data_IF_319663266208
#
_entry.id   IF_319663266208
#
_cell.length_a   1.000
_cell.length_b   1.000
_cell.length_c   1.000
_cell.angle_alpha   90.00
_cell.angle_beta   90.00
_cell.angle_gamma   90.00
#
_symmetry.space_group_name_H-M   'P 1'
#
loop_
_entity.id
_entity.type
_entity.pdbx_description
1 polymer ?
#
# COMPACT_ATOMS: atom_id res chain seq x y z
N UNK A 1 14.17 -7.87 3.75
CA UNK A 1 12.74 -8.03 3.95
C UNK A 1 11.39 -7.93 3.49
N UNK A 2 10.74 -7.66 2.37
CA UNK A 2 9.32 -7.17 2.19
C UNK A 2 8.32 -7.32 3.04
N UNK A 3 7.66 -6.22 3.71
CA UNK A 3 6.77 -6.61 4.40
C UNK A 3 5.76 -5.74 4.52
N UNK A 4 4.44 -6.40 3.92
CA UNK A 4 3.30 -5.79 3.55
C UNK A 4 2.15 -6.28 4.63
N UNK A 5 1.85 -4.89 5.33
CA UNK A 5 0.47 -5.10 5.87
C UNK A 5 -0.72 -4.63 5.19
N UNK A 6 -1.18 -5.13 4.99
CA UNK A 6 -3.11 -5.00 3.91
C UNK A 6 -3.63 -4.93 4.88
N UNK A 7 -4.72 -3.63 4.98
CA UNK A 7 -5.56 -3.32 6.12
C UNK A 7 -7.14 -3.66 4.83
N UNK A 8 -7.54 -4.48 4.27
CA UNK A 8 -8.17 -4.38 2.69
C UNK A 8 -9.26 -4.01 3.05
N UNK A 9 -10.00 -4.12 4.39
CA UNK A 9 -11.36 -3.61 4.46
C UNK A 9 -11.68 -1.62 4.30
N UNK A 10 -10.20 -1.21 4.64
CA UNK A 10 -10.69 -0.09 4.30
C UNK A 10 -11.20 0.45 2.36
N UNK A 11 -12.10 0.35 2.36
CA UNK A 11 -12.85 -0.13 0.96
C UNK A 11 -12.06 0.91 -0.38
N UNK A 12 -11.01 0.28 -1.19
CA UNK A 12 -10.28 1.42 -2.06
C UNK A 12 -11.65 2.65 -2.88
N UNK A 13 -11.42 3.45 -2.73
CA UNK A 13 -12.25 4.86 -3.38
C UNK A 13 -12.54 4.33 -5.12
N UNK A 14 -11.54 3.31 -5.32
CA UNK A 14 -11.05 3.00 -6.65
C UNK A 14 -11.01 1.65 -7.42
N UNK A 15 -11.12 0.51 -6.48
CA UNK A 15 -10.88 -0.47 -7.02
C UNK A 15 -12.82 -1.62 -6.21
N UNK A 16 -12.99 -2.30 -7.44
CA UNK A 16 -14.23 -3.66 -7.03
C UNK A 16 -13.56 -4.43 -6.17
N UNK A 17 -12.08 -4.50 -5.67
CA UNK A 17 -11.79 -5.92 -4.72
C UNK A 17 -10.28 -5.22 -4.01
N UNK A 18 -10.56 -5.77 -3.16
CA UNK A 18 -8.98 -5.26 -1.85
C UNK A 18 -8.20 -6.25 -2.50
N UNK A 19 -6.62 -5.52 -1.89
CA UNK A 19 -5.40 -6.53 -2.09
C UNK A 19 -5.42 -7.90 -1.57
N UNK A 20 -6.47 -8.40 -0.28
CA UNK A 20 -6.34 -9.55 0.07
C UNK A 20 -7.70 -10.51 -0.86
N UNK A 21 -8.10 -9.79 -1.55
CA UNK A 21 -9.15 -10.75 -2.80
C UNK A 21 -8.67 -11.53 -4.11
N UNK A 22 -7.27 -10.57 -4.10
CA UNK A 22 -6.67 -10.44 -5.29
C UNK A 22 -5.49 -11.71 -4.96
N UNK A 23 -4.84 -11.94 -3.77
CA UNK A 23 -4.38 -12.63 -3.86
C UNK A 23 -4.64 -14.17 -3.09
N UNK A 24 -6.15 -14.26 -2.66
CA UNK A 24 -6.79 -15.03 -2.50
C UNK A 24 -6.86 -15.98 -3.57
N UNK A 25 -7.28 -15.08 -4.59
CA UNK A 25 -7.66 -15.64 -6.27
C UNK A 25 -6.30 -16.04 -6.41
N UNK A 26 -5.34 -15.33 -6.67
CA UNK A 26 -4.01 -15.70 -6.92
C UNK A 26 -3.73 -17.63 -6.03
N UNK A 27 -4.34 -17.67 -5.02
CA UNK A 27 -4.11 -18.94 -4.37
C UNK A 27 -3.22 -18.83 -3.10
N UNK A 28 -2.52 -17.90 -2.50
CA UNK A 28 -2.12 -17.40 -1.35
C UNK A 28 -3.10 -17.70 -0.45
N UNK A 29 -2.39 -18.14 0.80
CA UNK A 29 -3.44 -18.52 1.78
C UNK A 29 -3.54 -16.96 3.01
N UNK A 30 -4.41 -16.07 2.73
CA UNK A 30 -4.20 -14.98 3.55
C UNK A 30 -4.27 -15.00 4.97
N UNK A 31 -5.50 -16.27 5.49
CA UNK A 31 -5.56 -16.35 6.75
C UNK A 31 -4.99 -17.43 7.75
N UNK A 32 -3.30 -16.34 7.90
CA UNK A 32 -2.53 -17.39 8.85
C UNK A 32 -2.23 -16.38 9.84
N UNK A 33 -1.96 -17.63 11.19
CA UNK A 33 -1.51 -17.12 12.64
C UNK A 33 -0.24 -16.13 12.26
N UNK A 34 -0.45 -15.17 13.75
CA UNK A 34 1.10 -14.98 14.35
C UNK A 34 2.63 -15.53 13.52
N UNK A 35 2.09 -16.72 14.40
CA UNK A 35 3.52 -17.37 14.11
C UNK A 35 3.73 -17.90 12.66
N UNK A 36 2.67 -18.41 11.91
CA UNK A 36 2.69 -18.62 10.60
C UNK A 36 2.94 -17.31 9.62
N UNK A 37 2.83 -16.18 9.72
CA UNK A 37 3.62 -15.02 9.22
C UNK A 37 4.92 -15.36 9.45
N UNK A 38 5.05 -15.06 11.18
CA UNK A 38 6.39 -14.79 11.20
C UNK A 38 7.83 -15.98 9.97
N UNK A 39 6.98 -17.05 10.34
CA UNK A 39 7.94 -18.21 10.00
C UNK A 39 8.01 -17.88 8.58
N UNK A 40 6.98 -17.40 7.44
CA UNK A 40 6.99 -17.00 5.75
C UNK A 40 8.40 -16.05 5.72
N UNK A 41 7.99 -14.96 6.82
CA UNK A 41 8.93 -13.49 6.69
C UNK A 41 10.21 -14.49 6.93
N UNK A 42 10.67 -15.01 7.66
CA UNK A 42 12.17 -16.00 8.15
C UNK A 42 12.45 -16.88 6.92
N UNK A 43 11.66 -17.40 6.73
CA UNK A 43 11.77 -18.68 5.84
C UNK A 43 12.07 -18.27 4.17
N UNK A 44 11.45 -17.16 3.86
CA UNK A 44 10.85 -17.04 2.59
C UNK A 44 11.01 -14.93 2.01
N UNK A 45 11.59 -14.56 3.08
CA UNK A 45 11.59 -13.12 3.13
C UNK A 45 10.76 -12.22 2.99
N UNK A 46 9.23 -12.92 2.86
CA UNK A 46 8.02 -11.70 2.55
C UNK A 46 6.98 -12.81 3.03
N UNK A 47 6.03 -11.79 3.52
CA UNK A 47 4.58 -12.25 4.43
C UNK A 47 3.72 -11.26 4.12
N UNK A 48 2.39 -11.41 4.21
CA UNK A 48 1.38 -11.07 4.32
C UNK A 48 0.69 -11.12 5.37
N UNK A 49 0.66 -10.16 5.83
CA UNK A 49 0.02 -9.78 7.28
C UNK A 49 -1.62 -9.20 7.20
N UNK A 50 -2.73 -10.28 7.22
CA UNK A 50 -3.77 -10.07 7.51
C UNK A 50 -4.71 -9.28 8.53
N UNK A 51 -4.68 -7.92 8.34
CA UNK A 51 -4.87 -7.10 9.86
C UNK A 51 -6.45 -7.49 10.41
N UNK A 52 -6.89 -8.22 10.10
CA UNK A 52 -8.16 -8.86 10.79
C UNK A 52 -7.17 -9.79 11.93
N UNK A 53 -6.48 -10.28 11.56
CA UNK A 53 -5.90 -11.81 12.74
C UNK A 53 -4.23 -11.31 12.91
N UNK A 54 -4.20 -9.99 12.28
CA UNK A 54 -3.20 -9.32 13.42
C UNK A 54 -2.95 -8.06 14.04
N UNK A 55 -4.37 -7.94 14.28
CA UNK A 55 -5.11 -6.56 14.98
C UNK A 55 -6.42 -6.87 15.02
N UNK A 56 -6.54 -7.56 16.16
CA UNK A 56 -7.92 -8.01 16.23
C UNK A 56 -8.96 -6.51 17.09
N UNK A 57 -8.24 -6.03 17.70
CA UNK A 57 -8.28 -4.45 18.30
C UNK A 57 -8.98 -3.82 17.63
N UNK A 58 -8.61 -3.57 16.24
CA UNK A 58 -8.95 -3.03 14.95
C UNK A 58 -10.63 -2.87 14.38
N UNK A 59 -11.04 -4.12 14.32
CA UNK A 59 -12.34 -4.58 14.56
C UNK A 59 -13.57 -3.90 15.19
N UNK A 60 -12.89 -3.26 16.55
CA UNK A 60 -13.45 -2.77 17.35
C UNK A 60 -13.99 -1.16 16.60
N UNK A 61 -12.78 -0.49 15.89
CA UNK A 61 -13.37 0.69 15.96
C UNK A 61 -14.19 0.55 14.12
N UNK A 62 -13.80 -0.34 13.47
CA UNK A 62 -14.64 -0.48 12.33
C UNK A 62 -15.95 -0.64 12.00
N UNK A 63 -16.38 -1.56 13.23
CA UNK A 63 -18.33 -1.52 13.00
C UNK A 63 -19.14 0.52 13.67
N UNK A 64 -18.49 1.32 14.62
CA UNK A 64 -18.37 2.16 14.57
C UNK A 64 -18.08 3.34 13.28
N UNK A 65 -17.17 3.04 12.53
CA UNK A 65 -16.99 3.93 11.66
C UNK A 65 -17.86 3.65 10.36
N UNK A 66 -18.08 2.50 10.13
CA UNK A 66 -19.04 1.86 8.94
C UNK A 66 -20.18 2.78 9.43
N UNK A 67 -20.89 2.22 10.97
CA UNK A 67 -22.37 2.89 11.30
C UNK A 67 -23.07 4.08 10.95
N UNK A 68 -21.62 5.11 11.35
CA UNK A 68 -21.33 6.18 11.22
C UNK A 68 -21.35 6.89 9.77
N UNK A 69 -21.01 6.36 8.52
CA UNK A 69 -20.49 6.35 7.38
C UNK A 69 -18.98 7.67 7.43
N UNK A 70 -18.56 7.10 8.26
CA UNK A 70 -16.60 8.12 8.65
C UNK A 70 -15.79 7.34 8.08
N UNK A 71 -15.05 7.99 7.49
CA UNK A 71 -13.06 7.58 7.73
C UNK A 71 -12.29 8.33 8.39
N UNK A 72 -11.65 7.51 9.07
CA UNK A 72 -10.71 8.02 10.24
C UNK A 72 -9.21 8.22 9.68
N UNK A 73 -8.64 8.54 10.45
CA UNK A 73 -7.07 8.63 10.07
C UNK A 73 -6.49 7.22 10.36
N UNK A 74 -7.49 6.31 11.44
CA UNK A 74 -7.25 5.25 11.79
C UNK A 74 -6.60 3.84 11.27
N UNK A 75 -7.88 3.50 10.08
CA UNK A 75 -7.26 2.61 9.26
C UNK A 75 -6.33 3.06 8.36
N UNK A 76 -6.22 4.06 8.04
CA UNK A 76 -5.21 5.25 6.66
C UNK A 76 -3.89 5.53 6.73
N UNK A 77 -3.47 5.26 8.28
CA UNK A 77 -2.28 5.99 8.76
C UNK A 77 -2.03 5.11 10.03
N UNK A 78 -2.28 4.92 11.13
CA UNK A 78 -2.32 4.53 12.25
C UNK A 78 -1.89 2.76 11.85
N UNK A 79 -3.25 2.11 11.04
CA UNK A 79 -2.88 0.42 10.64
C UNK A 79 -1.82 0.25 9.99
N UNK A 80 -1.26 1.28 8.89
CA UNK A 80 0.07 0.85 8.19
C UNK A 80 1.39 1.23 9.38
N UNK A 81 1.36 1.86 10.05
CA UNK A 81 2.31 2.07 11.53
C UNK A 81 2.67 1.70 12.58
N UNK A 82 1.63 0.41 12.62
CA UNK A 82 1.14 -0.60 14.08
C UNK A 82 1.66 -2.11 13.40
N UNK A 83 2.52 -2.02 12.04
CA UNK A 83 2.83 -3.52 11.38
C UNK A 83 3.75 -4.35 12.53
N UNK A 84 3.12 -5.43 12.95
CA UNK A 84 3.82 -6.59 13.97
C UNK A 84 5.21 -6.97 13.48
N UNK A 85 5.58 -6.58 11.93
CA UNK A 85 6.67 -6.97 12.16
C UNK A 85 7.83 -6.27 12.50
N UNK A 86 7.73 -5.01 12.83
CA UNK A 86 8.45 -3.88 12.82
C UNK A 86 9.90 -3.76 12.33
N UNK A 87 9.09 -2.81 10.53
CA UNK A 87 9.70 -3.14 9.92
C UNK A 87 10.13 -1.61 9.97
N UNK A 88 11.30 -1.35 9.63
CA UNK A 88 12.27 -0.18 9.92
C UNK A 88 11.93 0.87 8.34
N UNK A 89 11.91 0.25 7.39
CA UNK A 89 11.63 1.22 5.82
C UNK A 89 10.24 0.91 5.19
N UNK A 90 9.60 2.13 5.03
CA UNK A 90 8.25 1.66 4.60
C UNK A 90 7.60 2.65 3.10
N UNK A 91 6.97 2.75 2.49
CA UNK A 91 6.27 3.27 1.48
C UNK A 91 4.62 3.18 2.07
N UNK A 92 4.64 4.44 1.84
CA UNK A 92 2.98 4.78 2.80
C UNK A 92 2.32 5.60 1.84
N UNK A 93 1.46 5.33 1.12
CA UNK A 93 0.84 6.05 0.00
C UNK A 93 -0.84 7.12 1.14
N UNK A 94 -0.93 7.54 0.69
CA UNK A 94 -2.21 8.91 1.64
C UNK A 94 -2.70 9.06 0.95
N UNK A 95 -3.86 9.72 0.57
CA UNK A 95 -5.52 9.88 0.72
C UNK A 95 -5.39 11.22 0.06
N UNK A 96 -4.88 11.97 0.61
CA UNK A 96 -4.96 13.47 1.42
C UNK A 96 -3.08 13.75 0.95
N UNK A 97 -2.99 15.48 0.40
CA UNK A 97 -1.73 15.88 0.06
C UNK A 97 -1.44 16.26 1.25
N UNK A 98 -2.38 16.97 2.23
CA UNK A 98 -2.06 17.64 3.52
C UNK A 98 -1.38 16.24 4.62
N UNK A 99 -1.87 15.48 4.36
CA UNK A 99 -1.04 14.07 5.19
C UNK A 99 0.22 13.68 4.90
N UNK A 100 0.63 13.86 3.68
CA UNK A 100 2.06 13.70 3.65
C UNK A 100 2.96 14.31 4.60
N UNK A 101 2.94 15.56 4.90
CA UNK A 101 4.15 15.94 6.29
C UNK A 101 4.06 15.34 7.25
N UNK A 102 2.50 15.33 7.66
CA UNK A 102 2.38 14.89 9.26
C UNK A 102 3.06 13.23 9.16
N UNK A 103 2.21 12.54 8.11
CA UNK A 103 2.84 11.16 8.36
C UNK A 103 4.23 11.33 8.47
N UNK A 104 4.70 12.10 7.97
CA UNK A 104 6.54 12.00 7.44
C UNK A 104 7.45 12.36 9.04
N UNK A 105 6.66 13.02 9.64
CA UNK A 105 6.81 13.74 10.88
C UNK A 105 6.55 12.65 12.38
N UNK A 106 5.24 11.57 11.84
CA UNK A 106 5.01 10.52 12.54
C UNK A 106 6.06 9.43 12.62
N UNK A 107 6.76 9.64 11.41
CA UNK A 107 7.34 8.06 10.95
C UNK A 107 9.20 8.21 11.38
N UNK A 108 9.44 10.12 11.88
CA UNK A 108 10.69 10.36 12.02
C UNK A 108 10.21 10.18 13.55
N UNK A 109 9.32 10.27 14.35
CA UNK A 109 9.22 10.27 15.39
C UNK A 109 9.44 8.46 16.42
N UNK A 110 8.58 8.24 15.33
CA UNK A 110 8.78 6.14 15.28
C UNK A 110 10.08 5.92 14.81
N UNK A 111 11.11 6.23 14.87
CA UNK A 111 13.02 6.47 14.55
C UNK A 111 12.72 5.01 13.25
N UNK A 112 11.55 5.37 11.66
CA UNK A 112 11.86 5.04 11.07
C UNK A 112 12.99 5.05 10.00
N UNK A 113 13.87 4.22 9.82
CA UNK A 113 15.40 4.47 9.00
C UNK A 113 15.16 4.69 7.66
N UNK A 114 14.10 4.77 7.06
CA UNK A 114 14.04 4.97 5.72
C UNK A 114 12.61 4.83 5.45
N UNK A 115 12.38 5.99 5.19
CA UNK A 115 10.39 5.75 4.19
C UNK A 115 10.12 6.71 3.73
N UNK A 116 9.09 6.66 2.29
CA UNK A 116 8.32 7.31 1.92
C UNK A 116 6.94 7.47 2.09
N UNK A 117 6.69 8.60 1.94
CA UNK A 117 4.69 8.81 2.23
C UNK A 117 4.99 9.79 0.90
N UNK A 118 3.68 9.05 0.30
CA UNK A 118 3.54 9.58 -0.95
C UNK A 118 2.30 10.14 -1.53
N UNK A 119 1.64 11.00 -2.25
CA UNK A 119 0.37 11.18 -2.69
C UNK A 119 0.41 11.43 -4.54
N UNK A 120 0.06 10.84 -4.97
CA UNK A 120 -0.47 11.18 -6.31
C UNK A 120 -0.97 12.66 -6.63
N UNK A 121 -0.83 13.62 -7.17
CA UNK A 121 -1.20 15.26 -7.22
C UNK A 121 -3.14 14.62 -8.49
N UNK A 122 -2.87 13.62 -8.78
CA UNK A 122 -4.14 13.16 -9.11
C UNK A 122 -5.24 12.48 -8.25
N UNK A 123 -4.88 12.46 -7.03
CA UNK A 123 -5.60 11.72 -6.23
C UNK A 123 -5.12 10.25 -6.10
N UNK A 124 -4.36 9.58 -6.49
CA UNK A 124 -4.03 8.45 -5.92
C UNK A 124 -3.32 8.30 -4.69
N UNK A 125 -3.52 7.30 -3.53
CA UNK A 125 -2.81 7.08 -2.89
C UNK A 125 -1.33 6.00 -2.98
N UNK A 126 -0.78 6.45 -3.87
CA UNK A 126 0.79 5.49 -4.37
C UNK A 126 1.54 6.63 -5.32
N UNK A 127 2.26 6.04 -5.70
CA UNK A 127 3.04 7.04 -7.10
C UNK A 127 2.58 6.67 -8.24
N UNK A 128 1.99 8.12 -8.54
CA UNK A 128 1.38 8.01 -9.45
C UNK A 128 1.82 7.54 -11.29
N UNK A 129 1.36 7.30 -12.05
CA UNK A 129 1.50 6.43 -13.33
C UNK A 129 0.97 7.66 -14.10
N UNK A 130 -0.06 8.24 -13.51
CA UNK A 130 -0.67 9.68 -14.72
C UNK A 130 -0.34 11.15 -14.45
N UNK A 131 0.50 11.16 -13.28
CA UNK A 131 1.08 12.57 -12.97
C UNK A 131 2.15 12.59 -12.46
N UNK A 132 2.55 13.92 -12.09
CA UNK A 132 2.96 14.56 -10.25
C UNK A 132 2.45 13.42 -8.92
N UNK A 133 3.50 13.12 -8.48
CA UNK A 133 3.53 12.47 -6.79
C UNK A 133 4.11 13.40 -6.01
N UNK A 134 3.56 13.63 -5.10
CA UNK A 134 3.99 14.55 -3.90
C UNK A 134 4.69 12.99 -2.87
N UNK A 135 6.23 13.64 -2.39
CA UNK A 135 6.93 12.91 -1.39
C UNK A 135 7.35 13.73 -0.55
N UNK A 136 7.34 12.98 0.66
CA UNK A 136 8.01 13.26 1.87
C UNK A 136 8.94 12.16 1.99
N UNK A 137 10.18 12.05 1.65
CA UNK A 137 11.18 11.03 2.55
C UNK A 137 11.70 11.22 3.77
N UNK A 138 11.60 10.34 4.46
CA UNK A 138 12.11 10.08 5.46
C UNK A 138 13.44 9.05 5.52
N UNK A 139 14.84 9.91 6.03
CA UNK A 139 16.05 9.11 6.13
C UNK A 139 17.05 10.15 7.50
N UNK A 140 17.37 8.82 8.03
CA UNK A 140 18.29 9.30 9.30
C UNK A 140 17.45 10.44 10.23
N UNK A 141 16.42 10.26 10.21
CA UNK A 141 15.55 11.65 11.22
C UNK A 141 15.15 12.73 10.55
N UNK A 142 15.62 12.70 9.33
CA UNK A 142 15.43 14.02 8.15
C UNK A 142 14.04 13.67 7.28
N UNK A 143 13.55 14.60 6.80
CA UNK A 143 12.44 14.70 6.58
C UNK A 143 13.13 16.16 5.09
N UNK A 144 13.07 15.30 3.80
CA UNK A 144 13.34 16.04 2.34
C UNK A 144 11.92 15.76 1.54
N UNK A 145 11.32 16.46 1.32
CA UNK A 145 10.05 16.90 0.64
C UNK A 145 10.29 17.54 -0.71
N UNK A 146 10.22 16.66 -1.78
CA UNK A 146 10.26 16.96 -3.47
C UNK A 146 8.62 16.21 -4.12
N UNK A 147 8.89 16.54 -5.18
CA UNK A 147 8.20 15.91 -6.14
C UNK A 147 8.57 14.90 -7.40
N UNK A 148 7.80 14.00 -7.73
CA UNK A 148 8.29 12.48 -9.11
C UNK A 148 7.69 12.66 -9.69
N UNK A 149 7.86 12.48 -11.16
CA UNK A 149 6.88 12.07 -12.04
C UNK A 149 7.16 10.80 -12.98
N UNK A 150 6.42 10.59 -13.50
CA UNK A 150 7.13 8.94 -14.68
C UNK A 150 8.11 9.35 -15.13
N UNK A 151 8.00 10.50 -16.43
CA UNK A 151 9.40 10.89 -16.88
C UNK A 151 10.95 11.11 -16.07
N UNK A 152 11.12 10.76 -15.01
CA UNK A 152 12.01 11.26 -14.15
C UNK A 152 12.34 9.84 -14.06
N UNK A 153 11.80 8.66 -14.43
CA UNK A 153 12.23 7.19 -14.86
C UNK A 153 11.92 6.26 -15.74
N UNK A 154 11.81 6.92 -16.73
CA UNK A 154 11.91 7.01 -18.25
C UNK A 154 10.55 6.22 -18.23
N UNK A 155 9.37 6.54 -17.42
CA UNK A 155 7.96 5.98 -18.03
C UNK A 155 7.25 7.10 -18.44
N UNK A 156 6.35 6.22 -18.97
CA UNK A 156 5.32 7.63 -19.93
C UNK A 156 4.22 7.23 -18.99
N UNK A 157 3.54 8.60 -19.08
CA UNK A 157 1.87 8.25 -18.26
C UNK A 157 1.01 7.74 -19.14
N UNK A 158 -0.20 7.37 -18.51
CA UNK A 158 -0.82 6.96 -19.23
C UNK A 158 -2.24 7.37 -18.37
N UNK A 159 -3.44 6.83 -18.47
CA UNK A 159 -4.90 7.34 -17.87
C UNK A 159 -5.44 6.49 -16.92
N UNK A 160 -6.04 6.91 -16.24
CA UNK A 160 -6.98 5.78 -14.96
C UNK A 160 -7.50 4.70 -15.86
N UNK A 161 -8.20 4.32 -17.04
CA UNK A 161 -8.52 3.42 -17.49
C UNK A 161 -7.36 2.28 -17.62
N UNK A 162 -6.43 2.82 -18.07
CA UNK A 162 -5.51 1.99 -18.70
C UNK A 162 -4.38 0.93 -17.51
N UNK A 163 -4.91 1.33 -16.01
CA UNK A 163 -4.16 0.62 -15.04
C UNK A 163 -5.32 0.36 -13.82
N UNK A 164 -6.58 0.28 -14.53
CA UNK A 164 -7.77 0.07 -13.72
C UNK A 164 -8.18 -1.00 -13.07
N UNK A 165 -7.88 -1.35 -11.86
CA UNK A 165 -8.21 -2.83 -11.82
C UNK A 165 -9.61 -3.71 -11.88
N UNK A 166 -10.14 -4.65 -11.57
CA UNK A 166 -11.59 -5.17 -11.76
C UNK A 166 -11.96 -5.98 -10.81
N UNK A 167 -12.47 -7.08 -10.96
CA UNK A 167 -12.95 -8.17 -9.68
C UNK A 167 -11.72 -9.52 -9.37
N UNK A 168 -11.47 -9.73 -8.62
CA UNK A 168 -10.45 -10.63 -8.07
C UNK A 168 -9.87 -11.26 -9.17
N UNK A 169 -10.49 -11.93 -9.95
CA UNK A 169 -9.78 -13.20 -11.01
C UNK A 169 -9.14 -11.86 -11.52
N UNK A 170 -10.02 -11.31 -12.23
CA UNK A 170 -9.01 -10.24 -12.94
C UNK A 170 -7.78 -9.61 -12.61
N UNK A 171 -7.85 -8.92 -11.09
CA UNK A 171 -6.83 -8.80 -10.63
C UNK A 171 -5.21 -9.64 -10.68
N UNK A 172 -5.83 -10.39 -9.85
CA UNK A 172 -5.10 -12.06 -9.98
C UNK A 172 -4.62 -12.82 -11.19
N UNK A 173 -5.08 -12.60 -12.69
CA UNK A 173 -4.61 -13.14 -14.02
C UNK A 173 -4.12 -11.28 -14.58
N UNK A 174 -4.19 -10.45 -13.86
CA UNK A 174 -3.26 -9.46 -14.83
C UNK A 174 -1.88 -9.59 -13.74
N UNK A 175 -1.80 -10.07 -12.34
CA UNK A 175 -0.81 -9.97 -11.26
C UNK A 175 0.03 -11.34 -12.26
N UNK A 176 -0.72 -12.62 -12.69
CA UNK A 176 0.32 -14.31 -13.33
C UNK A 176 1.00 -13.20 -14.97
N UNK A 177 0.06 -12.10 -15.13
CA UNK A 177 0.74 -11.65 -16.80
C UNK A 177 1.85 -10.96 -16.60
N UNK A 178 1.64 -10.18 -15.72
CA UNK A 178 3.36 -9.15 -14.83
C UNK A 178 3.57 -9.93 -14.56
N UNK A 179 4.13 -10.90 -13.87
CA UNK A 179 4.99 -11.72 -13.25
C UNK A 179 5.39 -13.06 -14.71
N UNK A 180 4.62 -13.39 -15.19
CA UNK A 180 5.01 -14.17 -16.45
C UNK A 180 5.96 -13.10 -17.19
N UNK A 181 5.87 -11.72 -17.71
CA UNK A 181 6.57 -10.96 -18.58
C UNK A 181 5.06 -10.74 -20.18
N UNK A 182 4.45 -11.00 -19.64
CA UNK A 182 3.44 -11.20 -20.52
C UNK A 182 2.62 -9.61 -20.87
N UNK A 183 2.70 -8.79 -19.84
CA UNK A 183 2.05 -7.57 -19.74
C UNK A 183 3.33 -6.56 -19.79
N UNK A 184 4.15 -6.06 -20.39
CA UNK A 184 4.52 -4.94 -20.37
C UNK A 184 4.26 -3.59 -20.66
N UNK A 185 2.77 -3.56 -20.65
CA UNK A 185 2.25 -1.63 -20.82
C UNK A 185 2.02 -1.55 -19.42
N UNK A 186 1.41 -0.32 -19.15
CA UNK A 186 1.28 0.73 -18.04
C UNK A 186 0.49 0.03 -16.92
N UNK A 187 0.33 -1.57 -16.40
CA UNK A 187 0.20 -2.09 -15.65
C UNK A 187 1.56 -2.54 -15.04
N UNK A 188 2.25 -2.89 -15.71
CA UNK A 188 3.88 -3.02 -15.62
C UNK A 188 4.40 -2.31 -14.92
N UNK A 189 4.25 -0.33 -16.11
CA UNK A 189 5.35 0.18 -15.12
C UNK A 189 4.66 1.13 -14.09
N UNK A 190 3.38 0.72 -13.83
CA UNK A 190 2.85 1.29 -12.63
C UNK A 190 3.41 0.43 -11.42
N UNK A 191 3.16 -0.74 -11.18
CA UNK A 191 3.80 -1.80 -10.58
C UNK A 191 5.30 -1.76 -10.21
N UNK A 192 6.24 -1.21 -11.41
CA UNK A 192 7.71 -1.02 -11.14
C UNK A 192 7.53 0.72 -10.34
N UNK A 193 7.05 1.74 -10.51
CA UNK A 193 7.06 2.67 -10.23
C UNK A 193 7.00 2.35 -8.30
N UNK A 194 5.68 1.85 -8.08
CA UNK A 194 5.80 1.19 -6.73
C UNK A 194 6.26 0.16 -5.96
#
# INVERSE_FOLDING_TARGET
KILRLDISDAASISSSSGSADALEALGVQIDLTPEQGEKLIEEIGIGFLYAPNFHPVMLKVLGPEDQLGIKTIFFTIIGPLINPADAKCHLLGVYQPELVPMAADILVELDFTHAMVVHGLDGLDEISILGKTSVAEVKQGKVNKYEIEPEDFDLKRCSIEDVAGGDPQYNADTIRNLYAGKDEGPHRDFLILN
#
